data_IF_488119338788
#
_entry.id   IF_488119338788
#
_cell.length_a   1.000
_cell.length_b   1.000
_cell.length_c   1.000
_cell.angle_alpha   90.00
_cell.angle_beta   90.00
_cell.angle_gamma   90.00
#
_symmetry.space_group_name_H-M   'P 1'
#
loop_
_entity.id
_entity.type
_entity.pdbx_description
1 polymer ?
#
# COMPACT_ATOMS: atom_id res chain seq x y z
N UNK A 1 11.05 29.29 -7.35
CA UNK A 1 11.32 27.77 -7.91
C UNK A 1 10.15 27.68 -8.87
N UNK A 2 10.32 27.85 -10.19
CA UNK A 2 9.90 27.46 -11.20
C UNK A 2 10.00 25.87 -11.94
N UNK A 3 9.31 25.44 -11.42
CA UNK A 3 9.45 24.25 -11.97
C UNK A 3 9.32 24.10 -13.27
N UNK A 4 10.25 23.74 -14.38
CA UNK A 4 10.37 23.67 -15.60
C UNK A 4 10.56 22.06 -15.44
N UNK A 5 8.69 21.62 -16.53
CA UNK A 5 8.54 20.62 -16.85
C UNK A 5 9.11 20.39 -18.38
N UNK A 6 10.56 19.60 -17.90
CA UNK A 6 10.92 18.85 -19.25
C UNK A 6 10.43 17.89 -19.37
N UNK A 7 10.15 17.52 -21.01
CA UNK A 7 9.21 16.86 -21.48
C UNK A 7 9.45 15.57 -21.52
N UNK A 8 9.92 15.25 -20.34
CA UNK A 8 10.34 13.34 -20.22
C UNK A 8 8.85 13.20 -18.98
N UNK A 9 8.02 12.73 -19.64
CA UNK A 9 6.89 12.40 -18.70
C UNK A 9 7.52 11.26 -17.87
N UNK A 10 8.25 10.85 -17.13
CA UNK A 10 8.63 10.31 -16.01
C UNK A 10 7.22 9.13 -15.41
N UNK A 11 6.72 7.72 -16.12
CA UNK A 11 6.05 7.21 -15.07
C UNK A 11 6.76 6.51 -13.87
N UNK A 12 6.34 6.46 -12.77
CA UNK A 12 6.60 5.79 -11.53
C UNK A 12 6.95 4.19 -12.29
N UNK A 13 7.85 3.51 -12.28
CA UNK A 13 7.98 2.13 -12.30
C UNK A 13 9.14 1.98 -11.13
N UNK A 14 8.37 0.75 -9.95
CA UNK A 14 9.27 0.10 -8.87
C UNK A 14 8.54 -1.22 -8.90
N UNK A 15 9.91 -2.11 -9.10
CA UNK A 15 9.79 -3.45 -8.88
C UNK A 15 9.78 -3.30 -7.59
N UNK A 16 8.98 -4.21 -5.99
CA UNK A 16 9.06 -4.60 -5.20
C UNK A 16 9.45 -5.73 -4.57
N UNK A 17 10.29 -6.46 -3.51
CA UNK A 17 10.27 -7.62 -2.85
C UNK A 17 9.86 -7.06 -1.64
N UNK A 18 9.38 -8.10 -0.82
CA UNK A 18 9.02 -8.06 0.32
C UNK A 18 9.45 -10.05 0.88
N UNK A 19 10.12 -9.75 1.98
CA UNK A 19 10.17 -11.16 2.59
C UNK A 19 10.02 -10.91 4.44
N UNK A 20 9.28 -11.83 5.57
CA UNK A 20 9.05 -11.14 6.34
C UNK A 20 7.88 -12.54 7.09
N UNK A 21 7.51 -12.15 8.45
CA UNK A 21 7.13 -13.39 9.33
C UNK A 21 5.71 -12.47 9.49
N UNK A 22 4.36 -13.56 9.25
CA UNK A 22 3.65 -13.30 9.94
C UNK A 22 3.38 -13.49 11.63
N UNK A 23 3.28 -12.59 12.41
CA UNK A 23 3.19 -12.55 14.18
C UNK A 23 2.08 -13.27 14.63
N UNK A 24 0.69 -12.51 13.79
CA UNK A 24 -0.31 -12.53 14.22
C UNK A 24 -1.82 -13.22 13.45
N UNK A 25 -1.98 -14.05 13.82
CA UNK A 25 -3.69 -14.74 12.80
C UNK A 25 -4.46 -15.35 13.08
N UNK A 26 -5.98 -14.65 13.22
CA UNK A 26 -6.95 -14.68 13.92
C UNK A 26 -8.13 -14.69 13.54
N UNK A 27 -9.16 -14.61 14.41
CA UNK A 27 -11.21 -14.50 13.53
C UNK A 27 -10.99 -13.41 12.85
N UNK A 28 -10.37 -12.32 13.41
CA UNK A 28 -10.83 -10.52 13.39
C UNK A 28 -9.52 -10.36 12.26
N UNK A 29 -8.93 -10.35 13.15
CA UNK A 29 -7.08 -9.56 12.87
C UNK A 29 -6.68 -10.61 11.78
N UNK A 30 -6.57 -10.76 10.35
CA UNK A 30 -6.44 -11.87 9.45
C UNK A 30 -4.60 -12.27 9.45
N UNK A 31 -4.04 -10.68 9.74
CA UNK A 31 -2.80 -10.95 9.35
C UNK A 31 -1.93 -9.74 10.13
N UNK A 32 -0.93 -9.76 11.64
CA UNK A 32 -0.26 -8.76 11.68
C UNK A 32 1.28 -9.23 11.16
N UNK A 33 2.17 -8.90 10.39
CA UNK A 33 3.42 -9.39 10.01
C UNK A 33 4.52 -8.14 9.72
N UNK A 34 5.69 -7.98 10.43
CA UNK A 34 6.90 -7.48 9.68
C UNK A 34 7.74 -8.36 8.48
N UNK A 35 8.11 -6.93 7.55
CA UNK A 35 9.09 -7.29 6.86
C UNK A 35 10.04 -6.52 6.19
N UNK A 36 11.10 -7.09 5.14
CA UNK A 36 12.13 -6.37 4.82
C UNK A 36 11.64 -6.46 3.57
N UNK A 37 11.98 -5.19 3.08
CA UNK A 37 11.73 -4.45 1.62
C UNK A 37 12.63 -3.97 1.31
N UNK A 38 12.79 -4.52 -0.27
CA UNK A 38 13.45 -4.39 -1.22
C UNK A 38 12.29 -3.59 -2.08
N UNK A 39 12.99 -2.27 -2.91
CA UNK A 39 12.26 -1.43 -3.99
C UNK A 39 13.22 -1.10 -4.89
N UNK A 40 13.39 -1.39 -6.19
CA UNK A 40 13.90 -0.85 -7.57
C UNK A 40 13.04 -0.32 -8.10
N UNK A 41 13.95 1.07 -7.82
CA UNK A 41 13.23 2.69 -9.04
C UNK A 41 13.54 2.52 -9.70
N UNK A 42 12.92 1.96 -10.63
CA UNK A 42 13.45 2.33 -12.17
C UNK A 42 12.84 3.71 -13.11
N UNK A 43 12.51 4.88 -12.45
CA UNK A 43 11.30 5.89 -12.83
C UNK A 43 12.33 6.70 -13.59
N UNK A 44 13.87 6.60 -13.20
CA UNK A 44 14.89 7.37 -13.80
C UNK A 44 15.92 6.70 -14.07
N UNK A 45 16.92 7.48 -15.30
CA UNK A 45 18.25 6.93 -16.02
C UNK A 45 18.77 6.27 -15.03
N UNK A 46 19.15 6.38 -13.62
CA UNK A 46 19.65 5.56 -12.92
C UNK A 46 18.49 4.96 -11.70
N UNK A 47 19.28 3.39 -11.96
CA UNK A 47 18.49 2.46 -10.93
C UNK A 47 18.86 3.09 -9.92
N UNK A 48 17.79 2.75 -8.94
CA UNK A 48 17.64 3.15 -7.69
C UNK A 48 16.97 2.47 -6.26
N UNK A 49 18.32 1.71 -5.47
CA UNK A 49 17.71 0.25 -5.20
C UNK A 49 17.92 1.24 -3.70
N UNK A 50 16.42 0.86 -2.83
CA UNK A 50 16.12 1.22 -1.49
C UNK A 50 15.67 0.02 -0.71
N UNK A 51 16.10 -0.39 0.68
CA UNK A 51 15.99 -1.15 1.70
C UNK A 51 15.34 -0.72 2.61
N UNK A 52 14.27 -1.12 2.94
CA UNK A 52 13.41 -0.77 4.24
C UNK A 52 12.45 -1.93 5.06
N UNK A 53 11.97 -1.29 5.85
CA UNK A 53 11.64 -2.07 7.05
C UNK A 53 9.79 -1.75 6.94
N UNK A 54 9.10 -2.92 6.79
CA UNK A 54 7.49 -2.99 6.99
C UNK A 54 7.15 -3.29 8.57
N UNK A 55 5.92 -2.89 9.45
CA UNK A 55 5.39 -3.76 9.60
C UNK A 55 3.49 -3.08 9.36
N UNK A 56 2.90 -4.58 9.17
CA UNK A 56 1.69 -4.05 8.29
C UNK A 56 0.66 -5.04 9.12
N UNK A 57 -0.49 -4.76 8.82
CA UNK A 57 -2.12 -5.59 9.41
C UNK A 57 -3.12 -6.01 8.07
N UNK A 58 -4.04 -6.55 8.62
CA UNK A 58 -5.53 -6.84 7.80
C UNK A 58 -6.38 -7.06 9.68
N UNK A 59 -7.72 -6.25 8.87
CA UNK A 59 -8.63 -6.63 10.11
C UNK A 59 -9.64 -6.87 9.19
N UNK A 60 -10.57 -7.71 9.31
CA UNK A 60 -11.72 -8.24 8.76
C UNK A 60 -12.45 -8.26 10.14
N UNK A 61 -13.85 -8.01 9.70
CA UNK A 61 -14.74 -7.90 10.80
C UNK A 61 -16.54 -8.13 9.90
N UNK A 62 -16.93 -9.34 10.23
CA UNK A 62 -18.31 -9.30 9.21
C UNK A 62 -19.43 -8.49 10.08
N UNK A 63 -19.72 -8.00 9.59
CA UNK A 63 -20.63 -6.96 9.84
C UNK A 63 -22.89 -7.22 10.15
N UNK A 64 -22.37 -8.80 8.75
CA UNK A 64 -23.82 -9.52 8.83
C UNK A 64 -23.45 -10.41 7.97
N UNK A 65 -23.82 -11.30 7.33
CA UNK A 65 -23.48 -12.46 6.45
C UNK A 65 -23.40 -11.95 4.71
N UNK A 66 -23.16 -10.67 4.34
CA UNK A 66 -23.02 -10.18 3.03
C UNK A 66 -22.45 -9.10 3.07
N UNK A 67 -21.67 -8.44 4.54
CA UNK A 67 -21.38 -7.07 4.55
C UNK A 67 -20.02 -7.58 5.73
N UNK A 68 -18.92 -7.00 5.68
CA UNK A 68 -18.01 -6.68 5.76
C UNK A 68 -17.21 -5.54 6.43
N UNK A 69 -16.58 -5.26 7.58
CA UNK A 69 -15.84 -4.31 7.32
C UNK A 69 -13.91 -4.44 7.07
N UNK A 70 -13.18 -4.48 6.05
CA UNK A 70 -11.78 -4.99 5.87
C UNK A 70 -11.10 -3.10 6.30
N UNK A 71 -10.17 -3.32 7.52
CA UNK A 71 -9.29 -2.56 7.37
C UNK A 71 -8.10 -3.00 7.56
N UNK A 72 -7.00 -2.52 6.36
CA UNK A 72 -5.38 -2.99 6.01
C UNK A 72 -4.73 -1.75 5.82
N UNK A 73 -3.17 -2.01 6.43
CA UNK A 73 -2.58 -0.75 6.69
C UNK A 73 -1.16 -0.84 6.67
N UNK A 74 0.11 -0.24 6.78
CA UNK A 74 1.61 -0.62 6.03
C UNK A 74 1.72 0.88 6.73
N UNK A 75 2.79 0.63 8.20
CA UNK A 75 4.06 1.67 8.26
C UNK A 75 5.07 1.07 7.36
N UNK A 76 6.01 1.46 6.23
CA UNK A 76 7.37 1.48 5.91
C UNK A 76 8.47 2.01 6.33
N UNK A 77 9.12 2.00 6.68
CA UNK A 77 11.00 2.94 7.23
C UNK A 77 11.57 2.50 5.80
N UNK A 78 12.36 3.57 5.24
CA UNK A 78 13.77 2.94 4.10
C UNK A 78 14.86 3.55 4.69
N UNK A 79 15.79 2.81 5.07
CA UNK A 79 17.24 2.92 5.97
C UNK A 79 18.15 3.09 5.11
N UNK A 80 18.28 2.27 3.97
CA UNK A 80 19.43 2.14 3.33
C UNK A 80 19.16 2.42 1.53
N UNK A 81 20.26 3.34 1.01
CA UNK A 81 19.98 3.49 -0.48
C UNK A 81 20.91 3.69 -1.16
N UNK A 82 20.77 3.24 -2.80
CA UNK A 82 22.30 2.89 -3.82
C UNK A 82 22.61 4.27 -4.02
N UNK A 83 21.34 5.31 -4.55
CA UNK A 83 21.55 6.72 -4.37
C UNK A 83 20.83 7.29 -3.14
N UNK A 84 21.18 8.82 -3.69
CA UNK A 84 20.66 9.99 -3.29
C UNK A 84 20.09 11.05 -3.58
N UNK A 85 18.79 10.35 -3.84
CA UNK A 85 17.24 10.97 -4.72
C UNK A 85 16.23 11.86 -3.50
N UNK A 86 16.11 12.87 -3.69
CA UNK A 86 15.65 14.19 -2.41
C UNK A 86 13.74 13.28 -2.51
N UNK A 87 13.58 12.86 -3.70
CA UNK A 87 12.19 12.30 -3.78
C UNK A 87 11.79 10.75 -3.67
N UNK A 88 12.90 10.26 -3.19
CA UNK A 88 12.87 9.05 -2.08
C UNK A 88 11.82 9.29 -1.44
N UNK A 89 10.67 8.21 -0.34
CA UNK A 89 10.38 7.98 0.68
C UNK A 89 11.45 8.02 1.55
N UNK A 90 11.16 8.53 2.84
CA UNK A 90 11.98 8.32 4.02
C UNK A 90 11.02 7.35 4.53
N UNK A 91 9.92 7.19 5.07
CA UNK A 91 9.02 6.37 5.33
C UNK A 91 7.51 7.09 4.81
N UNK A 92 6.53 5.68 4.61
CA UNK A 92 5.22 5.91 4.07
C UNK A 92 4.07 4.93 5.07
N UNK A 93 3.11 5.79 5.70
CA UNK A 93 1.95 5.16 6.05
C UNK A 93 0.99 5.19 5.40
N UNK A 94 0.16 3.67 5.09
CA UNK A 94 -1.13 3.53 4.62
C UNK A 94 -1.76 3.09 5.05
N UNK A 95 -3.46 3.50 5.37
CA UNK A 95 -4.31 3.15 6.09
C UNK A 95 -5.39 2.96 5.05
N UNK A 96 -6.32 1.66 4.64
CA UNK A 96 -7.47 1.63 3.68
C UNK A 96 -8.63 1.26 4.73
N UNK A 97 -9.68 1.68 4.73
CA UNK A 97 -10.93 1.27 5.33
C UNK A 97 -11.95 0.98 4.21
N UNK A 98 -12.36 0.15 4.16
CA UNK A 98 -13.64 -0.49 3.36
C UNK A 98 -14.49 -1.42 3.76
N UNK A 99 -16.12 -0.97 3.77
CA UNK A 99 -17.63 -1.76 3.76
C UNK A 99 -17.70 -2.85 2.55
N UNK A 100 -16.92 -3.83 2.39
CA UNK A 100 -17.68 -4.98 1.49
C UNK A 100 -18.45 -5.28 1.33
N UNK A 101 -19.63 -5.43 0.50
CA UNK A 101 -21.12 -5.83 0.43
C UNK A 101 -21.25 -6.74 -0.82
N UNK A 102 -21.53 -7.65 -0.53
CA UNK A 102 -21.56 -8.62 -1.49
C UNK A 102 -23.21 -8.45 -1.83
N UNK A 103 -23.01 -8.25 -3.40
CA UNK A 103 -24.45 -7.61 -4.40
C UNK A 103 -25.50 -8.91 -4.41
N UNK A 104 -24.32 -9.64 -5.34
CA UNK A 104 -25.65 -10.94 -6.20
C UNK A 104 -24.30 -12.03 -6.66
N UNK A 105 -24.53 -13.29 -6.39
CA UNK A 105 -23.04 -14.09 -6.76
C UNK A 105 -22.00 -13.86 -6.68
N UNK A 106 -20.76 -13.36 -7.40
CA UNK A 106 -19.38 -13.19 -6.80
C UNK A 106 -19.21 -11.97 -7.01
N UNK A 107 -20.13 -10.84 -6.89
CA UNK A 107 -19.81 -9.50 -7.62
C UNK A 107 -20.10 -9.14 -5.82
N UNK A 108 -19.03 -7.51 -5.82
CA UNK A 108 -19.27 -7.26 -4.19
C UNK A 108 -18.70 -5.27 -4.66
N UNK A 109 -19.24 -4.79 -3.81
CA UNK A 109 -19.31 -3.39 -4.09
C UNK A 109 -18.64 -3.10 -2.56
N UNK A 110 -17.52 -1.62 -2.84
CA UNK A 110 -17.19 -1.93 -1.56
C UNK A 110 -16.50 -0.47 -1.72
N UNK A 111 -17.56 0.59 -0.88
CA UNK A 111 -17.13 2.32 -0.60
C UNK A 111 -15.55 1.93 0.36
N UNK A 112 -15.03 2.92 0.02
CA UNK A 112 -13.73 2.98 0.91
C UNK A 112 -13.42 4.37 1.13
N UNK A 113 -12.51 4.12 2.19
CA UNK A 113 -11.47 5.27 2.45
C UNK A 113 -10.29 5.09 2.92
N UNK A 114 -9.25 5.32 1.98
CA UNK A 114 -7.65 6.00 2.03
C UNK A 114 -7.21 6.80 2.39
N UNK A 115 -6.34 6.63 3.77
CA UNK A 115 -5.09 7.79 4.57
C UNK A 115 -4.13 7.39 3.80
N UNK A 116 -3.03 8.54 3.19
CA UNK A 116 -1.88 8.39 3.35
C UNK A 116 -0.94 8.98 3.76
N UNK A 117 0.24 9.10 4.76
CA UNK A 117 1.25 9.89 5.40
C UNK A 117 2.65 9.19 4.51
N UNK A 118 3.46 10.20 3.75
CA UNK A 118 4.30 9.91 3.45
C UNK A 118 5.29 11.44 3.67
N UNK A 119 6.21 11.00 4.01
CA UNK A 119 7.71 11.84 3.53
C UNK A 119 8.84 11.33 3.18
N UNK A 120 9.40 12.21 1.91
CA UNK A 120 10.67 12.29 1.21
C UNK A 120 11.80 12.58 1.95
N UNK A 121 13.09 11.96 2.07
CA UNK A 121 14.46 13.01 2.45
C UNK A 121 14.54 14.28 1.84
N UNK A 122 14.49 14.76 0.34
CA UNK A 122 14.48 16.26 0.46
C UNK A 122 12.86 17.15 0.91
N UNK A 123 11.59 16.58 1.76
CA UNK A 123 11.15 17.24 2.49
C UNK A 123 11.30 17.85 3.26
N UNK A 124 10.73 19.10 4.01
CA UNK A 124 10.82 19.28 5.12
C UNK A 124 10.13 19.27 6.53
N UNK A 125 8.59 18.11 5.55
CA UNK A 125 7.77 17.69 6.16
C UNK A 125 6.93 16.36 5.74
N UNK A 126 5.86 15.63 6.15
CA UNK A 126 5.35 14.56 6.07
C UNK A 126 4.10 15.31 4.99
N UNK A 127 3.76 14.46 4.16
CA UNK A 127 2.32 15.07 3.76
C UNK A 127 1.40 14.02 3.46
N UNK A 128 0.24 14.50 3.84
CA UNK A 128 -1.23 13.61 3.95
C UNK A 128 -1.59 13.76 2.66
N UNK A 129 -2.35 12.71 2.23
CA UNK A 129 -3.75 12.59 1.36
C UNK A 129 -4.82 11.92 1.51
N UNK A 130 -5.74 11.98 1.19
CA UNK A 130 -7.17 11.00 1.72
C UNK A 130 -8.08 11.22 0.06
N UNK A 131 -8.32 9.88 0.32
CA UNK A 131 -8.98 9.30 -1.25
C UNK A 131 -10.25 9.05 -0.44
N UNK A 132 -11.23 9.10 -1.15
CA UNK A 132 -12.88 8.51 -1.17
C UNK A 132 -12.84 7.53 -2.35
N UNK A 133 -13.48 6.88 -2.28
CA UNK A 133 -13.96 5.85 -3.76
C UNK A 133 -14.63 4.59 -3.61
N UNK A 134 -15.23 4.23 -4.26
CA UNK A 134 -16.21 3.09 -4.50
C UNK A 134 -15.34 1.90 -5.57
N UNK A 135 -15.29 0.67 -4.70
CA UNK A 135 -14.49 -0.34 -5.72
C UNK A 135 -15.84 -1.31 -6.26
N UNK A 136 -15.87 -1.71 -7.29
CA UNK A 136 -16.87 -2.73 -7.80
C UNK A 136 -15.53 -3.97 -7.83
N UNK A 137 -16.17 -5.35 -7.34
CA UNK A 137 -15.02 -6.31 -7.76
C UNK A 137 -15.94 -7.67 -8.16
N UNK A 138 -15.44 -8.76 -8.46
CA UNK A 138 -15.83 -10.05 -8.92
C UNK A 138 -15.21 -10.55 -8.79
N UNK A 139 -15.17 -11.55 -7.63
CA UNK A 139 -13.89 -12.73 -7.27
C UNK A 139 -14.68 -14.06 -7.11
N UNK A 140 -14.67 -14.93 -7.95
CA UNK A 140 -14.95 -16.04 -8.46
C UNK A 140 -13.79 -17.34 -8.26
N UNK A 141 -13.92 -18.02 -7.12
CA UNK A 141 -12.93 -18.93 -6.66
C UNK A 141 -13.61 -20.37 -7.29
N UNK A 142 -12.79 -20.98 -8.15
CA UNK A 142 -12.62 -22.44 -8.81
C UNK A 142 -11.69 -23.08 -7.96
N UNK A 143 -12.40 -24.05 -7.48
CA UNK A 143 -11.89 -25.54 -6.74
C UNK A 143 -11.20 -26.66 -8.03
N UNK A 144 -10.34 -26.16 -8.16
CA UNK A 144 -9.67 -27.29 -9.26
C UNK A 144 -9.05 -28.66 -8.44
N UNK A 145 -9.52 -29.75 -8.08
CA UNK A 145 -9.64 -30.94 -7.77
C UNK A 145 -8.94 -30.96 -6.27
#
# INVERSE_FOLDING_TARGET
>A
TTFELNNTDYRTKILRAKGGMKLYDGTYFKQLYIALVEEDDMTYNTDNMKTGAEIGYEFNYPLNPSTSFVSEGYYRHFFSYSEKEPTDFEYKLELNNRIETKLTGDLYLAPFYNYELAETRGAKSARAQSTFGISLSYNKSFDLF
#
